data_IF_106266844760
#
_entry.id   IF_106266844760
#
_cell.length_a   1.000
_cell.length_b   1.000
_cell.length_c   1.000
_cell.angle_alpha   90.00
_cell.angle_beta   90.00
_cell.angle_gamma   90.00
#
_symmetry.space_group_name_H-M   'P 1'
#
loop_
_entity.id
_entity.type
_entity.pdbx_description
1 polymer ?
#
# COMPACT_ATOMS: atom_id res chain seq x y z
N UNK A 1 -19.79 11.40 28.20
CA UNK A 1 -19.90 11.79 26.47
C UNK A 1 -20.48 10.88 25.42
N UNK A 2 -21.27 11.59 24.45
CA UNK A 2 -22.14 10.63 23.60
C UNK A 2 -21.64 10.09 21.93
N UNK A 3 -21.90 9.08 21.65
CA UNK A 3 -21.38 8.97 20.21
C UNK A 3 -22.89 8.66 19.72
N UNK A 4 -23.19 9.29 18.55
CA UNK A 4 -24.57 9.17 17.84
C UNK A 4 -24.67 8.19 16.60
N UNK A 5 -25.65 7.53 16.62
CA UNK A 5 -25.33 6.36 15.15
C UNK A 5 -26.76 6.21 14.54
N UNK A 6 -26.73 5.59 13.19
CA UNK A 6 -28.00 5.63 12.48
C UNK A 6 -29.07 4.48 13.21
N UNK A 7 -28.24 3.41 13.69
CA UNK A 7 -29.23 2.46 14.30
C UNK A 7 -28.41 1.98 15.25
N UNK A 8 -29.16 0.77 16.07
CA UNK A 8 -28.57 0.69 17.23
C UNK A 8 -27.79 -0.73 17.10
N UNK A 9 -26.18 -1.08 17.34
CA UNK A 9 -25.37 -2.04 17.53
C UNK A 9 -25.68 -3.14 17.72
N UNK A 10 -25.71 -4.80 16.97
CA UNK A 10 -26.56 -5.52 17.96
C UNK A 10 -25.21 -5.71 19.04
N UNK A 11 -24.96 -5.47 20.19
CA UNK A 11 -24.21 -5.20 21.15
C UNK A 11 -23.92 -4.11 21.63
N UNK A 12 -25.21 -3.28 21.90
CA UNK A 12 -24.68 -2.07 22.10
C UNK A 12 -23.92 -1.13 23.50
N UNK A 13 -24.30 -2.20 24.54
CA UNK A 13 -23.57 -2.12 25.81
C UNK A 13 -21.99 -3.07 25.89
N UNK A 14 -21.63 -3.47 25.10
CA UNK A 14 -20.28 -4.08 24.82
C UNK A 14 -19.65 -3.01 23.98
N UNK A 15 -20.40 -2.55 23.11
CA UNK A 15 -19.52 -1.23 22.00
C UNK A 15 -19.27 -0.29 22.98
N UNK A 16 -20.48 0.17 23.99
CA UNK A 16 -20.27 1.25 24.99
C UNK A 16 -19.30 0.81 26.07
N UNK A 17 -18.88 0.18 26.80
CA UNK A 17 -17.73 -0.83 27.62
C UNK A 17 -17.19 -0.08 26.84
N UNK A 18 -16.43 -1.00 25.35
CA UNK A 18 -15.06 -0.81 24.53
C UNK A 18 -14.60 1.08 24.48
N UNK A 19 -15.63 1.47 24.10
CA UNK A 19 -15.27 2.92 23.92
C UNK A 19 -15.09 3.57 25.49
N UNK A 20 -15.95 3.06 25.94
CA UNK A 20 -15.62 4.21 27.30
C UNK A 20 -14.27 3.60 27.78
N UNK A 21 -13.88 2.71 27.99
CA UNK A 21 -12.41 1.82 28.39
C UNK A 21 -11.14 2.92 27.25
N UNK A 22 -11.45 2.59 25.89
CA UNK A 22 -10.79 3.66 25.08
C UNK A 22 -10.72 4.98 25.58
N UNK A 23 -11.67 5.66 25.49
CA UNK A 23 -12.06 7.18 25.83
C UNK A 23 -11.35 7.17 27.48
N UNK A 24 -11.35 6.64 27.90
CA UNK A 24 -11.28 6.96 29.92
C UNK A 24 -12.09 7.85 30.38
N UNK A 25 -13.21 7.74 29.83
CA UNK A 25 -14.49 8.16 30.57
C UNK A 25 -15.87 7.55 30.27
N UNK A 26 -17.10 7.86 30.72
CA UNK A 26 -18.20 7.07 30.05
C UNK A 26 -18.69 8.15 28.97
N UNK A 27 -18.84 6.74 27.71
CA UNK A 27 -19.54 6.94 26.76
C UNK A 27 -21.01 5.98 26.83
N UNK A 28 -21.99 6.78 25.96
CA UNK A 28 -23.30 6.40 25.69
C UNK A 28 -23.41 6.01 24.54
N UNK A 29 -24.10 5.50 23.46
CA UNK A 29 -24.85 5.44 22.29
C UNK A 29 -25.83 5.47 22.29
N UNK A 30 -26.27 6.11 21.14
CA UNK A 30 -27.90 7.25 20.75
C UNK A 30 -28.21 7.18 19.15
N UNK A 31 -29.30 6.60 19.13
CA UNK A 31 -30.01 6.77 18.02
C UNK A 31 -30.97 7.83 18.03
N UNK A 32 -30.80 9.10 17.27
CA UNK A 32 -31.71 10.17 17.51
C UNK A 32 -32.50 9.81 16.56
N UNK A 33 -33.68 9.83 16.94
CA UNK A 33 -35.04 10.56 16.21
C UNK A 33 -35.46 11.28 15.41
N UNK A 34 -35.15 12.81 15.62
CA UNK A 34 -34.76 13.98 15.30
C UNK A 34 -34.04 14.91 15.75
N UNK A 35 -34.83 16.35 15.30
CA UNK A 35 -33.46 17.33 15.71
C UNK A 35 -32.01 17.26 15.14
N UNK A 36 -31.19 18.36 15.12
CA UNK A 36 -29.82 18.48 14.44
C UNK A 36 -28.91 17.00 14.61
N UNK A 37 -28.63 16.09 15.93
CA UNK A 37 -28.52 14.97 15.60
C UNK A 37 -28.84 13.78 14.65
N UNK A 38 -30.04 14.36 14.44
CA UNK A 38 -30.65 13.09 13.44
C UNK A 38 -29.85 13.37 11.99
N UNK A 39 -29.84 14.73 11.57
CA UNK A 39 -29.65 14.95 10.22
C UNK A 39 -27.72 15.21 10.09
N UNK A 40 -27.59 15.38 11.49
CA UNK A 40 -25.39 14.69 11.34
C UNK A 40 -25.60 13.66 11.28
N UNK A 41 -26.30 12.56 11.65
CA UNK A 41 -26.37 11.30 11.39
C UNK A 41 -26.44 11.03 9.59
N UNK A 42 -27.69 11.16 9.53
CA UNK A 42 -28.20 11.74 7.79
C UNK A 42 -27.00 11.58 7.10
N UNK A 43 -26.34 12.92 7.26
CA UNK A 43 -25.37 13.80 6.58
C UNK A 43 -24.02 12.60 6.95
N UNK A 44 -23.68 12.35 7.64
CA UNK A 44 -22.51 11.07 8.11
C UNK A 44 -22.51 9.67 7.07
N UNK A 45 -23.97 9.57 7.51
CA UNK A 45 -24.48 8.18 6.91
C UNK A 45 -24.25 8.14 5.37
N UNK A 46 -24.52 9.18 4.80
CA UNK A 46 -24.32 9.48 3.05
C UNK A 46 -22.99 9.52 2.67
N UNK A 47 -22.28 10.43 3.24
CA UNK A 47 -20.87 10.69 3.03
C UNK A 47 -19.67 9.38 3.54
N UNK A 48 -20.73 8.34 3.87
CA UNK A 48 -19.73 6.88 4.10
C UNK A 48 -20.37 6.48 2.77
N UNK A 49 -22.01 5.98 2.14
CA UNK A 49 -22.05 5.12 0.86
C UNK A 49 -21.61 5.85 0.37
N UNK A 50 -21.44 7.23 0.03
CA UNK A 50 -20.84 7.98 -1.10
C UNK A 50 -19.03 7.80 -1.05
N UNK A 51 -18.21 7.71 0.12
CA UNK A 51 -17.31 6.89 0.35
C UNK A 51 -16.55 5.74 -0.06
N UNK A 52 -17.60 4.98 0.42
CA UNK A 52 -17.78 3.66 -0.50
C UNK A 52 -17.85 2.88 -2.14
N UNK A 53 -18.70 3.58 -2.27
CA UNK A 53 -19.05 3.63 -3.49
C UNK A 53 -17.83 3.79 -4.33
N UNK A 54 -17.44 5.19 -4.30
CA UNK A 54 -16.09 5.87 -4.59
C UNK A 54 -14.87 4.17 -4.56
N UNK A 55 -14.47 3.90 -3.23
CA UNK A 55 -14.14 2.78 -3.06
C UNK A 55 -14.28 1.52 -3.97
N UNK A 56 -15.53 0.93 -4.09
CA UNK A 56 -15.77 0.07 -4.67
C UNK A 56 -15.58 0.07 -6.31
N UNK A 57 -15.55 1.51 -6.71
CA UNK A 57 -15.81 1.61 -8.03
C UNK A 57 -13.58 1.55 -8.43
N UNK A 58 -12.81 2.24 -7.26
CA UNK A 58 -11.92 2.56 -7.52
C UNK A 58 -11.43 1.10 -7.59
N UNK A 59 -11.33 -0.06 -6.74
CA UNK A 59 -11.17 -1.48 -6.76
C UNK A 59 -11.43 -2.04 -8.34
N UNK A 60 -12.76 -1.55 -8.71
CA UNK A 60 -12.90 -2.66 -9.86
C UNK A 60 -12.09 -1.83 -11.01
N UNK A 61 -11.95 -0.97 -10.66
CA UNK A 61 -10.84 -0.42 -11.63
C UNK A 61 -9.71 -1.03 -11.72
N UNK A 62 -9.20 -1.13 -10.68
CA UNK A 62 -7.54 -1.45 -9.89
C UNK A 62 -7.55 -2.66 -10.49
N UNK A 63 -8.68 -3.76 -10.20
CA UNK A 63 -8.51 -5.06 -10.65
C UNK A 63 -8.33 -5.37 -12.36
N UNK A 64 -9.24 -4.13 -12.92
CA UNK A 64 -9.12 -4.92 -14.38
C UNK A 64 -7.64 -4.41 -15.14
N UNK A 65 -7.34 -3.14 -14.26
CA UNK A 65 -5.72 -2.52 -14.23
C UNK A 65 -4.50 -3.99 -14.36
N UNK A 66 -5.15 -4.65 -13.30
CA UNK A 66 -4.28 -5.77 -12.85
C UNK A 66 -4.13 -6.67 -13.72
N UNK A 67 -5.56 -7.05 -14.00
CA UNK A 67 -5.66 -8.20 -14.92
C UNK A 67 -4.90 -7.87 -16.71
N UNK A 68 -4.94 -6.71 -17.05
CA UNK A 68 -4.47 -6.09 -18.10
C UNK A 68 -2.50 -6.63 -17.75
N UNK A 69 -2.38 -6.09 -16.61
CA UNK A 69 -0.85 -6.33 -16.55
C UNK A 69 -0.81 -7.96 -16.72
N UNK A 70 -1.15 -8.83 -16.10
CA UNK A 70 -1.40 -10.09 -16.81
C UNK A 70 -0.84 -10.64 -17.72
N UNK A 71 -2.22 -9.67 -18.41
CA UNK A 71 -2.14 -10.18 -20.23
C UNK A 71 -1.28 -9.79 -20.66
N UNK A 72 -0.57 -8.75 -20.59
CA UNK A 72 0.55 -7.87 -21.02
C UNK A 72 2.03 -8.57 -21.06
N UNK A 73 1.90 -9.22 -19.65
CA UNK A 73 3.20 -9.41 -19.01
C UNK A 73 3.39 -11.17 -19.02
N UNK A 74 2.10 -11.71 -19.36
CA UNK A 74 2.59 -13.12 -19.55
C UNK A 74 2.10 -13.70 -18.40
N UNK A 75 1.66 -13.20 -17.24
CA UNK A 75 1.60 -13.64 -16.10
C UNK A 75 0.66 -14.97 -15.64
N UNK A 76 0.82 -15.57 -15.21
CA UNK A 76 -0.07 -16.72 -14.55
C UNK A 76 -1.39 -16.44 -13.75
N UNK A 77 -1.22 -15.61 -12.81
CA UNK A 77 -2.52 -14.67 -12.25
C UNK A 77 -2.43 -13.24 -12.29
N UNK A 78 -2.79 -12.87 -11.92
CA UNK A 78 -2.91 -11.05 -11.81
C UNK A 78 -2.03 -10.83 -10.63
N UNK A 79 -0.81 -9.45 -11.03
CA UNK A 79 -0.11 -9.45 -9.89
C UNK A 79 -0.91 -9.25 -8.48
N UNK A 80 -0.50 -9.60 -7.18
CA UNK A 80 -0.52 -8.94 -6.02
C UNK A 80 0.30 -7.79 -5.20
N UNK A 81 1.79 -8.17 -6.23
CA UNK A 81 2.41 -6.92 -5.81
C UNK A 81 3.59 -6.86 -7.31
N UNK A 82 3.42 -5.47 -7.14
CA UNK A 82 4.05 -4.87 -8.38
C UNK A 82 5.36 -4.00 -7.48
N UNK A 83 6.59 -3.93 -8.15
CA UNK A 83 7.56 -3.02 -7.49
C UNK A 83 7.93 -2.57 -8.76
N UNK A 84 7.61 -1.07 -8.31
CA UNK A 84 8.69 -0.36 -9.67
C UNK A 84 9.79 0.65 -8.84
N UNK A 85 11.17 0.51 -10.00
CA UNK A 85 12.17 1.02 -9.48
C UNK A 85 12.58 2.29 -10.39
N UNK A 86 13.31 3.29 -9.55
CA UNK A 86 13.61 4.41 -10.44
C UNK A 86 14.49 5.16 -9.81
N UNK A 87 15.36 5.62 -10.43
CA UNK A 87 16.93 5.68 -10.28
C UNK A 87 16.70 8.02 -10.05
N UNK A 88 17.47 8.40 -9.31
CA UNK A 88 17.14 10.09 -9.04
C UNK A 88 18.55 10.28 -8.92
N UNK A 89 19.02 11.26 -9.66
CA UNK A 89 20.31 12.30 -9.04
C UNK A 89 20.07 13.34 -8.09
N UNK A 90 20.09 13.33 -6.83
CA UNK A 90 19.82 14.37 -6.07
C UNK A 90 21.50 15.48 -6.30
N UNK A 91 21.60 16.18 -7.44
CA UNK A 91 22.23 17.43 -7.10
C UNK A 91 23.70 17.00 -7.86
N UNK A 92 23.90 15.97 -8.34
CA UNK A 92 25.50 15.99 -8.59
C UNK A 92 26.07 14.92 -7.79
N UNK A 93 25.40 14.65 -6.52
CA UNK A 93 26.31 13.50 -5.29
C UNK A 93 25.67 13.06 -4.95
N UNK A 94 24.67 12.60 -4.90
CA UNK A 94 24.13 11.48 -4.33
C UNK A 94 22.87 11.11 -5.56
N UNK A 95 23.20 9.83 -5.56
CA UNK A 95 22.50 8.44 -6.25
C UNK A 95 21.48 8.08 -5.23
N UNK A 96 20.10 7.86 -5.45
CA UNK A 96 19.19 7.53 -4.89
C UNK A 96 17.96 6.58 -5.77
N UNK A 97 17.97 5.56 -5.31
CA UNK A 97 16.90 4.81 -6.18
C UNK A 97 15.45 4.84 -5.42
N UNK A 98 14.56 5.02 -5.80
CA UNK A 98 13.29 4.69 -5.34
C UNK A 98 12.60 3.46 -5.40
N UNK A 99 11.79 3.21 -4.80
CA UNK A 99 11.31 1.85 -4.43
C UNK A 99 9.28 2.08 -4.35
N UNK A 100 8.63 2.28 -5.51
CA UNK A 100 7.45 2.36 -4.94
C UNK A 100 6.46 1.02 -5.11
N UNK A 101 5.64 0.56 -4.54
CA UNK A 101 4.68 -0.79 -4.17
C UNK A 101 2.86 -0.54 -4.76
N UNK A 102 2.37 -1.34 -5.64
CA UNK A 102 1.21 -1.42 -6.06
C UNK A 102 0.75 -2.62 -5.69
N UNK A 103 -0.92 -2.85 -5.80
CA UNK A 103 -1.19 -4.48 -5.99
C UNK A 103 -3.11 -3.91 -5.59
N UNK A 104 -3.96 -4.53 -5.37
CA UNK A 104 -5.14 -4.91 -5.75
C UNK A 104 -5.80 -3.79 -4.88
N UNK A 105 -5.16 -3.06 -4.01
CA UNK A 105 -5.57 -1.95 -3.32
C UNK A 105 -5.04 -0.46 -3.69
N UNK A 106 -3.95 -0.90 -4.95
CA UNK A 106 -3.74 0.64 -5.62
C UNK A 106 -2.25 0.56 -4.74
N UNK A 107 -1.44 1.71 -4.66
CA UNK A 107 -0.39 1.83 -4.06
C UNK A 107 -0.39 1.91 -2.72
N UNK A 108 0.71 1.06 -1.93
CA UNK A 108 0.80 0.68 -0.90
C UNK A 108 1.97 1.30 -0.37
N UNK A 109 2.34 2.86 0.34
CA UNK A 109 2.88 3.65 0.49
C UNK A 109 3.84 3.12 1.51
N UNK A 110 3.39 2.43 2.46
CA UNK A 110 3.94 2.07 3.76
C UNK A 110 5.25 1.00 3.60
N UNK A 111 5.00 0.41 2.22
CA UNK A 111 6.00 -0.49 1.76
C UNK A 111 6.97 0.57 0.60
N UNK A 112 6.95 1.69 0.50
CA UNK A 112 7.77 2.61 -0.36
C UNK A 112 8.90 2.16 0.14
N UNK A 113 10.27 2.25 -0.61
CA UNK A 113 11.35 2.41 0.49
C UNK A 113 12.13 3.31 -0.92
N UNK A 114 13.37 3.83 -0.41
CA UNK A 114 14.80 4.92 -0.62
C UNK A 114 16.26 4.30 -0.52
N UNK A 115 16.66 3.79 -1.85
CA UNK A 115 17.59 3.19 -1.40
C UNK A 115 18.59 4.64 -1.88
N UNK A 116 19.97 5.00 -0.88
CA UNK A 116 20.95 5.99 -1.26
C UNK A 116 21.93 4.48 -1.61
N UNK A 117 22.50 5.29 -2.94
CA UNK A 117 23.75 3.89 -3.81
C UNK A 117 25.05 4.87 -2.88
N UNK A 118 26.01 3.39 -2.64
CA UNK A 118 27.48 3.94 -2.17
C UNK A 118 28.25 3.58 -2.79
N UNK A 119 28.22 2.42 -3.61
CA UNK A 119 28.83 1.86 -4.14
C UNK A 119 29.80 2.43 -5.75
N UNK A 120 29.38 3.34 -5.82
CA UNK A 120 29.66 4.01 -7.31
C UNK A 120 30.69 4.94 -6.82
N UNK A 121 31.45 4.46 -7.98
CA UNK A 121 32.84 5.62 -8.13
C UNK A 121 31.88 7.36 -8.64
N UNK A 122 32.52 8.27 -7.34
CA UNK A 122 31.86 9.58 -7.83
C UNK A 122 32.28 10.16 -9.17
N UNK A 123 33.26 9.65 -9.85
CA UNK A 123 33.72 10.18 -10.94
C UNK A 123 32.70 9.55 -12.73
N UNK A 124 32.34 8.04 -11.91
CA UNK A 124 31.48 7.28 -12.87
C UNK A 124 29.86 7.70 -12.05
N UNK A 125 29.48 8.65 -11.49
CA UNK A 125 28.52 8.88 -10.81
C UNK A 125 26.73 9.22 -11.49
N UNK A 126 27.69 10.06 -12.75
CA UNK A 126 26.68 10.54 -13.59
C UNK A 126 26.59 9.63 -15.17
N UNK A 127 26.34 8.15 -14.95
CA UNK A 127 26.53 7.47 -16.26
C UNK A 127 26.29 6.19 -15.88
N UNK A 128 26.52 5.22 -15.14
CA UNK A 128 26.10 4.20 -14.85
C UNK A 128 24.81 3.30 -13.80
N UNK A 129 23.88 3.96 -14.50
CA UNK A 129 22.63 4.10 -14.00
C UNK A 129 22.04 2.24 -13.79
N UNK A 130 22.88 1.00 -14.39
CA UNK A 130 23.46 0.00 -14.65
C UNK A 130 23.37 -0.84 -13.35
N UNK A 131 25.23 0.18 -12.90
CA UNK A 131 25.49 -0.61 -11.44
C UNK A 131 24.77 0.11 -10.04
N UNK A 132 24.24 1.01 -10.72
CA UNK A 132 23.21 1.84 -9.34
C UNK A 132 21.88 0.44 -9.18
N UNK A 133 21.11 0.12 -10.20
CA UNK A 133 19.83 -0.56 -10.34
C UNK A 133 20.59 -1.75 -9.62
N UNK A 134 21.66 -2.24 -9.96
CA UNK A 134 22.48 -3.87 -9.68
C UNK A 134 22.63 -3.92 -7.51
N UNK A 135 23.09 -2.71 -7.78
CA UNK A 135 23.84 -2.46 -6.28
C UNK A 135 21.68 -2.68 -5.70
N UNK A 136 21.12 -1.68 -6.20
CA UNK A 136 19.79 -1.62 -5.49
C UNK A 136 18.93 -3.42 -5.62
N UNK A 137 18.88 -3.91 -6.56
CA UNK A 137 18.48 -5.33 -6.76
C UNK A 137 19.44 -6.35 -5.44
N UNK A 138 20.58 -6.07 -5.49
CA UNK A 138 21.19 -7.29 -5.21
C UNK A 138 21.02 -6.91 -3.41
N UNK A 139 20.77 -5.52 -2.83
CA UNK A 139 20.61 -5.48 -1.48
C UNK A 139 19.06 -5.87 -0.96
N UNK A 140 17.73 -4.89 -2.23
CA UNK A 140 16.42 -6.05 -2.29
C UNK A 140 16.29 -7.24 -2.07
N UNK A 141 16.65 -7.91 -2.56
CA UNK A 141 16.62 -9.23 -3.15
C UNK A 141 17.37 -10.19 -2.64
N UNK A 142 18.84 -9.94 -1.98
CA UNK A 142 19.53 -10.61 -1.21
C UNK A 142 19.02 -11.60 -0.16
N UNK A 143 18.27 -10.50 0.59
CA UNK A 143 17.69 -11.28 1.64
C UNK A 143 16.15 -12.22 1.18
N UNK A 144 15.36 -11.85 0.17
CA UNK A 144 14.53 -12.56 0.27
C UNK A 144 14.93 -13.42 -0.91
N UNK A 145 15.90 -13.86 -1.54
CA UNK A 145 16.51 -15.19 -2.00
C UNK A 145 16.90 -16.28 -0.66
N UNK A 146 17.43 -15.58 0.51
CA UNK A 146 17.33 -16.29 1.37
C UNK A 146 16.20 -17.03 2.14
N UNK A 147 15.50 -16.11 2.20
CA UNK A 147 14.59 -16.32 2.55
C UNK A 147 13.61 -17.61 1.86
N UNK A 148 14.15 -17.39 0.64
CA UNK A 148 13.29 -18.18 -0.32
C UNK A 148 13.81 -19.70 -0.70
N UNK A 149 14.95 -19.46 -0.20
CA UNK A 149 15.70 -20.44 -0.03
C UNK A 149 15.24 -21.59 0.97
N UNK A 150 15.27 -20.80 2.18
CA UNK A 150 14.16 -21.62 3.61
C UNK A 150 13.05 -22.38 3.33
N UNK A 151 12.45 -21.20 2.73
CA UNK A 151 11.35 -21.51 2.15
C UNK A 151 10.92 -22.75 1.09
N UNK A 152 11.87 -23.30 0.86
CA UNK A 152 12.09 -24.57 -0.23
C UNK A 152 11.70 -24.00 -1.81
N UNK A 153 12.35 -22.99 -1.93
CA UNK A 153 12.02 -22.39 -3.19
C UNK A 153 10.02 -21.61 -3.50
N UNK A 154 9.36 -21.65 -2.86
CA UNK A 154 7.85 -21.54 -2.53
C UNK A 154 7.75 -19.47 -2.48
N UNK A 155 7.39 -18.87 -3.30
CA UNK A 155 7.55 -17.81 -3.43
C UNK A 155 6.10 -16.82 -2.54
N UNK A 156 5.34 -17.06 -2.70
CA UNK A 156 4.18 -17.18 -2.05
C UNK A 156 4.24 -17.48 -0.16
N UNK A 157 5.06 -18.27 0.27
CA UNK A 157 5.54 -18.25 1.74
C UNK A 157 6.67 -17.33 1.83
N UNK A 158 7.14 -16.42 1.05
CA UNK A 158 8.15 -15.29 1.40
C UNK A 158 7.06 -14.16 1.70
N UNK A 159 7.48 -13.08 2.62
CA UNK A 159 6.94 -12.25 3.18
C UNK A 159 7.55 -10.48 1.96
N UNK A 160 6.47 -10.00 1.18
CA UNK A 160 7.10 -9.19 0.26
C UNK A 160 8.01 -9.68 -1.02
N UNK A 161 8.08 -10.91 -1.67
CA UNK A 161 8.03 -11.09 -2.73
C UNK A 161 7.03 -10.56 -3.89
N UNK A 162 8.07 -10.06 -5.22
CA UNK A 162 6.84 -9.31 -5.80
C UNK A 162 6.59 -10.27 -6.73
N UNK A 163 5.37 -10.17 -7.70
CA UNK A 163 4.85 -10.78 -8.64
C UNK A 163 5.57 -10.14 -10.04
N UNK A 164 6.20 -8.71 -9.88
CA UNK A 164 6.00 -8.04 -10.78
C UNK A 164 7.35 -7.34 -10.58
N UNK A 165 8.21 -6.75 -11.05
CA UNK A 165 9.42 -5.75 -10.97
C UNK A 165 9.63 -5.17 -12.21
N UNK A 166 9.67 -4.29 -12.13
CA UNK A 166 9.71 -3.03 -13.06
C UNK A 166 10.59 -1.99 -13.14
N UNK A 167 11.30 -2.18 -13.91
CA UNK A 167 12.86 -0.88 -14.07
C UNK A 167 13.12 0.17 -14.99
N UNK A 168 12.93 1.37 -14.49
CA UNK A 168 12.68 2.61 -15.16
C UNK A 168 14.28 2.62 -15.55
N UNK A 169 14.70 2.23 -16.81
CA UNK A 169 15.64 2.32 -17.47
C UNK A 169 15.94 2.19 -19.24
N UNK A 170 16.62 2.85 -19.63
CA UNK A 170 16.45 2.58 -21.26
C UNK A 170 17.35 1.30 -21.78
N UNK A 171 17.16 1.06 -23.26
CA UNK A 171 18.13 -0.18 -23.81
C UNK A 171 19.65 0.45 -23.22
N UNK A 172 19.99 -0.70 -23.01
CA UNK A 172 21.93 -0.66 -22.76
C UNK A 172 22.13 -1.33 -23.53
#
# INVERSE_FOLDING_TARGET
REVVLDREPDQADLVAQALSVRAGHKVRLTVPRRGDKLQAVTHAATNAREALGRKLAETSSQKRLLEGTRTVFGLERAPQRIEVYDNAHISGTHAVCGMIVAGPEGFDRRAYRSFTIRDIDPAKAGGDDYAMMREVMRRRFGRLARELDEAGGETDRVAGWPDLVLLDGGEG
#
